data_IF_860403210949
#
_entry.id   IF_860403210949
#
_cell.length_a   1.000
_cell.length_b   1.000
_cell.length_c   1.000
_cell.angle_alpha   90.00
_cell.angle_beta   90.00
_cell.angle_gamma   90.00
#
_symmetry.space_group_name_H-M   'P 1'
#
loop_
_entity.id
_entity.type
_entity.pdbx_description
1 polymer ?
#
# COMPACT_ATOMS: atom_id res chain seq x y z
N UNK A 1 27.76 109.19 -107.63
CA UNK A 1 28.19 107.56 -107.58
C UNK A 1 29.66 107.12 -107.00
N UNK A 2 29.60 107.20 -105.46
CA UNK A 2 30.32 106.75 -105.03
C UNK A 2 29.92 105.78 -104.17
N UNK A 3 29.85 104.39 -103.71
CA UNK A 3 28.80 103.38 -103.48
C UNK A 3 28.51 103.42 -101.73
N UNK A 4 27.60 102.98 -101.25
CA UNK A 4 27.38 102.20 -100.67
C UNK A 4 27.99 101.39 -99.47
N UNK A 5 29.21 101.11 -100.01
CA UNK A 5 30.05 100.22 -99.59
C UNK A 5 31.15 101.15 -98.99
N UNK A 6 31.13 101.66 -97.94
CA UNK A 6 32.20 102.19 -97.44
C UNK A 6 31.57 103.19 -95.98
N UNK A 7 30.16 102.54 -95.81
CA UNK A 7 29.57 103.37 -94.82
C UNK A 7 29.52 102.10 -94.10
N UNK A 8 29.41 100.82 -94.55
CA UNK A 8 29.89 99.41 -93.71
C UNK A 8 30.82 99.45 -93.28
N UNK A 9 32.00 99.81 -93.52
CA UNK A 9 32.82 99.31 -93.71
C UNK A 9 33.76 99.92 -91.94
N UNK A 10 32.46 101.55 -92.03
CA UNK A 10 33.20 102.57 -90.40
C UNK A 10 32.26 102.07 -89.30
N UNK A 11 31.56 101.32 -89.10
CA UNK A 11 30.73 101.01 -88.20
C UNK A 11 31.17 99.17 -87.45
N UNK A 12 32.03 98.47 -88.77
CA UNK A 12 32.32 97.31 -88.03
C UNK A 12 33.65 97.59 -86.97
N UNK A 13 34.46 98.29 -87.57
CA UNK A 13 35.87 98.32 -86.66
C UNK A 13 36.15 99.14 -85.16
N UNK A 14 34.84 100.04 -84.77
CA UNK A 14 34.66 99.85 -83.74
C UNK A 14 34.17 98.90 -82.36
N UNK A 15 33.52 97.92 -83.18
CA UNK A 15 33.17 96.77 -81.85
C UNK A 15 33.48 95.90 -81.64
N UNK A 16 34.99 95.48 -82.14
CA UNK A 16 35.47 94.12 -81.69
C UNK A 16 35.86 93.80 -80.00
N UNK A 17 36.30 95.18 -79.43
CA UNK A 17 36.59 95.02 -77.98
C UNK A 17 35.58 94.62 -77.14
N UNK A 18 34.66 95.38 -77.40
CA UNK A 18 33.17 95.48 -76.19
C UNK A 18 32.33 94.04 -76.73
N UNK A 19 32.21 93.38 -77.83
CA UNK A 19 32.14 92.27 -78.46
C UNK A 19 32.99 91.30 -77.50
N UNK A 20 34.18 91.42 -77.53
CA UNK A 20 35.19 90.68 -77.16
C UNK A 20 34.92 90.14 -75.98
N UNK A 21 34.75 91.65 -74.53
CA UNK A 21 34.36 91.85 -73.62
C UNK A 21 32.87 91.41 -72.99
N UNK A 22 32.07 91.28 -73.81
CA UNK A 22 30.93 90.73 -73.56
C UNK A 22 30.83 88.90 -73.77
N UNK A 23 31.39 88.78 -74.88
CA UNK A 23 31.76 86.97 -74.73
C UNK A 23 32.41 86.32 -74.10
N UNK A 24 33.27 87.34 -73.41
CA UNK A 24 33.86 86.80 -72.48
C UNK A 24 33.29 87.09 -70.69
N UNK A 25 32.83 88.14 -70.90
CA UNK A 25 31.48 88.24 -69.54
C UNK A 25 31.04 86.97 -69.51
N UNK A 26 30.02 86.27 -70.45
CA UNK A 26 29.20 85.44 -70.37
C UNK A 26 30.24 84.25 -70.56
N UNK A 27 31.54 83.90 -70.62
CA UNK A 27 31.92 82.90 -70.40
C UNK A 27 32.38 82.42 -69.03
N UNK A 28 32.93 83.90 -68.85
CA UNK A 28 32.82 83.88 -66.84
C UNK A 28 31.51 83.74 -66.29
N UNK A 29 30.70 84.22 -66.62
CA UNK A 29 29.55 83.78 -65.98
C UNK A 29 29.30 82.39 -66.26
N UNK A 30 29.27 82.08 -67.65
CA UNK A 30 28.60 80.16 -67.63
C UNK A 30 29.69 79.78 -66.44
N UNK A 31 31.17 80.06 -67.03
CA UNK A 31 32.20 78.59 -65.98
C UNK A 31 31.81 78.80 -64.44
N UNK A 32 31.49 80.45 -63.71
CA UNK A 32 31.33 80.21 -62.57
C UNK A 32 29.65 79.10 -62.29
N UNK A 33 28.45 79.50 -63.18
CA UNK A 33 27.43 78.52 -62.98
C UNK A 33 27.62 77.32 -63.37
N UNK A 34 28.56 76.91 -64.11
CA UNK A 34 29.19 75.47 -64.42
C UNK A 34 29.46 75.06 -62.88
N UNK A 35 30.42 75.62 -62.43
CA UNK A 35 31.08 75.73 -61.32
C UNK A 35 30.42 75.39 -59.88
N UNK A 36 29.36 76.64 -59.99
CA UNK A 36 28.25 76.08 -58.48
C UNK A 36 27.21 75.20 -58.92
N UNK A 37 27.21 74.55 -60.28
CA UNK A 37 26.37 73.58 -60.50
C UNK A 37 26.96 71.90 -60.01
N UNK A 38 28.02 71.75 -60.23
CA UNK A 38 28.71 70.52 -59.65
C UNK A 38 28.74 70.62 -58.35
N UNK A 39 29.25 72.19 -57.87
CA UNK A 39 29.41 71.81 -56.24
C UNK A 39 28.00 71.39 -56.08
N UNK A 40 27.32 71.95 -56.17
CA UNK A 40 25.89 71.60 -55.71
C UNK A 40 25.23 70.22 -56.23
N UNK A 41 26.06 69.39 -57.34
CA UNK A 41 25.45 68.28 -57.61
C UNK A 41 26.64 66.89 -56.75
N UNK A 42 27.89 67.89 -56.04
CA UNK A 42 28.67 67.03 -55.17
C UNK A 42 27.93 67.27 -54.26
N UNK A 43 27.58 68.13 -53.49
CA UNK A 43 26.62 68.19 -52.49
C UNK A 43 25.54 67.11 -52.44
N UNK A 44 24.37 67.30 -53.32
CA UNK A 44 23.80 66.26 -53.60
C UNK A 44 23.52 64.96 -53.46
N UNK A 45 25.16 64.50 -54.13
CA UNK A 45 25.18 63.19 -54.02
C UNK A 45 25.59 62.70 -52.70
N UNK A 46 26.68 63.84 -51.91
CA UNK A 46 27.04 63.22 -50.94
C UNK A 46 25.67 62.93 -49.68
N UNK A 47 24.42 63.98 -49.88
CA UNK A 47 23.00 63.73 -49.12
C UNK A 47 22.85 62.83 -49.39
N UNK A 48 22.73 61.94 -50.51
CA UNK A 48 22.01 61.10 -51.06
C UNK A 48 22.78 60.02 -50.65
N UNK A 49 24.20 59.71 -50.53
CA UNK A 49 24.69 58.63 -49.58
C UNK A 49 24.28 58.44 -47.80
N UNK A 50 24.00 59.92 -47.90
CA UNK A 50 23.96 59.80 -45.62
C UNK A 50 22.40 59.55 -45.90
N UNK A 51 21.13 60.07 -46.79
CA UNK A 51 19.78 59.77 -46.97
C UNK A 51 19.95 57.63 -46.91
N UNK A 52 20.98 57.07 -48.01
CA UNK A 52 20.58 55.80 -47.99
C UNK A 52 21.29 55.05 -46.89
N UNK A 53 22.48 55.92 -45.81
CA UNK A 53 23.01 55.18 -44.87
C UNK A 53 21.77 55.20 -43.88
N UNK A 54 20.91 56.22 -43.53
CA UNK A 54 19.99 56.14 -42.16
C UNK A 54 18.53 55.54 -42.86
N UNK A 55 18.62 55.55 -44.17
CA UNK A 55 17.32 54.21 -44.48
C UNK A 55 17.64 52.71 -43.92
N UNK A 56 19.30 52.11 -44.40
CA UNK A 56 19.37 50.80 -44.03
C UNK A 56 20.08 50.80 -42.24
N UNK A 57 20.13 52.13 -41.68
CA UNK A 57 19.91 52.06 -40.20
C UNK A 57 17.97 51.95 -39.60
N UNK A 58 17.41 52.96 -40.15
CA UNK A 58 16.12 52.70 -40.31
C UNK A 58 15.39 51.38 -40.17
N UNK A 59 15.86 50.50 -41.18
CA UNK A 59 15.22 49.46 -41.49
C UNK A 59 16.12 48.35 -40.61
N UNK A 60 17.01 48.52 -40.25
CA UNK A 60 17.84 47.70 -39.25
C UNK A 60 17.01 47.59 -37.64
N UNK A 61 16.73 48.98 -37.31
CA UNK A 61 16.23 49.59 -35.94
C UNK A 61 14.79 48.44 -36.25
N UNK A 62 14.18 48.94 -37.21
CA UNK A 62 12.68 48.28 -37.57
C UNK A 62 12.80 46.77 -36.99
N UNK A 63 13.86 46.02 -37.38
CA UNK A 63 13.83 44.81 -37.49
C UNK A 63 13.96 44.40 -36.09
N UNK A 64 15.00 44.87 -35.47
CA UNK A 64 15.16 44.91 -34.28
C UNK A 64 13.99 45.20 -33.26
N UNK A 65 13.46 46.23 -33.43
CA UNK A 65 12.25 46.49 -32.93
C UNK A 65 10.90 45.12 -32.93
N UNK A 66 10.66 44.79 -33.99
CA UNK A 66 9.98 43.60 -34.55
C UNK A 66 10.60 42.70 -33.66
N UNK A 67 11.96 42.09 -33.64
CA UNK A 67 12.26 40.72 -32.61
C UNK A 67 12.05 41.01 -31.47
N UNK A 68 12.21 42.32 -30.75
CA UNK A 68 12.20 42.84 -29.11
C UNK A 68 10.95 42.34 -29.01
N UNK A 69 9.54 42.75 -29.84
CA UNK A 69 8.34 42.99 -29.70
C UNK A 69 7.78 41.62 -30.17
N UNK A 70 8.09 40.38 -30.70
CA UNK A 70 8.23 38.88 -30.33
C UNK A 70 8.94 38.31 -28.93
N UNK A 71 9.94 39.21 -28.83
CA UNK A 71 10.67 38.50 -27.86
C UNK A 71 9.56 38.67 -26.26
N UNK A 72 9.15 40.14 -26.50
CA UNK A 72 8.46 40.27 -24.97
C UNK A 72 6.65 39.47 -25.11
N UNK A 73 6.20 39.14 -26.21
CA UNK A 73 4.92 38.63 -26.35
C UNK A 73 5.63 36.68 -25.78
N UNK A 74 6.48 36.35 -26.46
CA UNK A 74 6.60 35.43 -25.75
C UNK A 74 6.94 35.26 -24.08
N UNK A 75 6.86 35.88 -23.78
CA UNK A 75 8.16 36.38 -22.45
C UNK A 75 6.28 36.22 -21.77
N UNK A 76 5.26 37.32 -22.11
CA UNK A 76 4.46 37.36 -21.24
C UNK A 76 3.42 35.72 -21.41
N UNK A 77 3.27 35.27 -22.42
CA UNK A 77 2.64 33.92 -22.36
C UNK A 77 3.08 33.33 -21.62
N UNK A 78 4.52 33.09 -21.19
CA UNK A 78 5.65 32.21 -20.55
C UNK A 78 4.97 32.65 -19.08
N UNK A 79 5.49 33.85 -18.62
CA UNK A 79 4.68 34.13 -17.71
C UNK A 79 3.33 34.15 -17.03
N UNK A 80 2.13 34.22 -18.11
CA UNK A 80 1.30 33.91 -18.12
C UNK A 80 0.87 32.40 -17.86
N UNK A 81 1.32 31.14 -18.55
CA UNK A 81 1.68 29.77 -17.86
C UNK A 81 1.95 29.84 -16.53
N UNK A 82 3.27 30.54 -15.93
CA UNK A 82 3.84 29.92 -14.78
C UNK A 82 2.86 30.30 -13.81
N UNK A 83 2.21 31.45 -14.19
CA UNK A 83 1.20 31.80 -13.08
C UNK A 83 -0.13 30.95 -12.96
N UNK A 84 -0.65 30.45 -13.86
CA UNK A 84 -1.36 29.32 -13.94
C UNK A 84 -0.95 28.00 -12.81
N UNK A 85 0.31 27.66 -13.33
CA UNK A 85 0.87 26.51 -13.10
C UNK A 85 1.04 26.84 -11.40
N UNK A 86 1.21 27.80 -11.20
CA UNK A 86 1.67 28.36 -9.43
C UNK A 86 0.44 28.70 -9.05
N UNK A 87 -0.90 28.82 -9.58
CA UNK A 87 -2.19 28.78 -8.95
C UNK A 87 -2.54 27.35 -8.48
N UNK A 88 -2.51 26.23 -9.62
CA UNK A 88 -2.96 24.78 -9.51
C UNK A 88 -2.01 24.43 -8.28
N UNK A 89 -0.44 24.48 -8.37
CA UNK A 89 0.12 24.16 -7.15
C UNK A 89 0.07 24.48 -5.93
N UNK A 90 -0.66 25.75 -5.71
CA UNK A 90 -0.99 26.38 -4.29
C UNK A 90 -2.43 25.64 -3.83
N UNK A 91 -3.63 25.35 -4.59
CA UNK A 91 -4.56 24.85 -4.79
C UNK A 91 -4.40 23.30 -4.25
N UNK A 92 -3.37 22.63 -5.13
CA UNK A 92 -2.63 20.83 -4.58
C UNK A 92 -2.32 21.18 -3.25
N UNK A 93 -1.09 22.46 -2.92
CA UNK A 93 -0.94 22.31 -1.17
C UNK A 93 -1.88 22.81 -0.45
N UNK A 94 -2.97 23.19 -1.14
CA UNK A 94 -4.10 23.03 0.16
C UNK A 94 -4.81 22.01 0.38
N UNK A 95 -4.53 21.17 -0.45
CA UNK A 95 -5.66 20.14 -0.34
C UNK A 95 -4.85 18.71 0.08
N UNK A 96 -3.24 19.32 0.15
CA UNK A 96 -2.84 18.40 0.58
C UNK A 96 -3.02 18.26 2.62
N UNK A 97 -3.01 19.73 3.01
CA UNK A 97 -2.85 20.17 3.62
C UNK A 97 -3.84 20.05 4.71
N UNK A 98 -5.10 19.95 3.64
CA UNK A 98 -6.29 19.29 4.32
C UNK A 98 -6.43 17.94 4.80
N UNK A 99 -5.73 16.89 3.61
CA UNK A 99 -5.92 15.59 4.14
C UNK A 99 -5.13 16.03 5.21
N UNK A 100 -3.82 16.30 5.25
CA UNK A 100 -2.85 15.61 6.10
C UNK A 100 -3.40 16.31 7.29
N UNK A 101 -4.13 17.03 7.73
CA UNK A 101 -4.50 17.26 9.21
C UNK A 101 -6.16 16.66 9.43
N UNK A 102 -6.58 16.08 8.42
CA UNK A 102 -7.63 14.73 8.85
C UNK A 102 -6.91 13.65 9.05
N UNK A 103 -5.93 13.42 8.33
CA UNK A 103 -4.93 11.87 8.71
C UNK A 103 -4.47 12.61 10.56
N UNK A 104 -3.97 13.82 10.91
CA UNK A 104 -3.63 13.74 12.15
C UNK A 104 -5.00 13.69 13.08
N UNK A 105 -5.63 14.02 12.70
CA UNK A 105 -6.88 13.69 13.87
C UNK A 105 -7.29 12.10 13.89
N UNK A 106 -7.48 11.60 13.14
CA UNK A 106 -7.71 10.26 12.73
C UNK A 106 -7.30 9.37 13.51
N UNK A 107 -5.56 10.05 13.54
CA UNK A 107 -4.70 9.01 13.97
C UNK A 107 -4.59 9.41 15.67
N UNK A 108 -4.75 10.39 15.95
CA UNK A 108 -5.10 10.98 17.48
C UNK A 108 -6.74 10.20 18.39
N UNK A 109 -7.22 10.12 17.50
CA UNK A 109 -8.70 9.20 17.83
C UNK A 109 -8.13 7.42 18.27
N UNK A 110 -7.68 7.24 17.09
CA UNK A 110 -6.99 5.92 17.00
C UNK A 110 -6.33 5.38 18.12
N UNK A 111 -5.56 6.83 18.32
CA UNK A 111 -3.98 6.45 20.18
C UNK A 111 -5.38 6.69 21.27
N UNK A 112 -6.48 7.39 21.33
CA UNK A 112 -7.03 7.28 22.28
C UNK A 112 -8.09 5.94 22.68
N UNK A 113 -8.50 5.44 21.54
CA UNK A 113 -9.28 3.81 21.16
C UNK A 113 -8.15 3.16 22.02
N UNK A 114 -6.73 2.93 21.40
CA UNK A 114 -5.57 2.23 21.37
C UNK A 114 -5.62 2.38 23.11
N UNK A 115 -5.36 3.08 23.89
CA UNK A 115 -5.28 3.56 25.04
C UNK A 115 -6.83 2.99 25.78
N UNK A 116 -7.57 3.14 25.26
CA UNK A 116 -9.11 2.90 26.19
C UNK A 116 -9.01 1.44 25.89
N UNK A 117 -8.64 0.65 25.08
CA UNK A 117 -8.66 -0.69 24.64
C UNK A 117 -7.56 -1.54 25.64
N UNK A 118 -6.54 -0.74 25.78
CA UNK A 118 -5.32 -0.90 26.64
C UNK A 118 -5.50 -1.01 28.46
N UNK A 119 -6.37 -0.35 28.80
CA UNK A 119 -6.62 -0.08 30.20
C UNK A 119 -8.30 -1.05 30.39
N UNK A 120 -8.93 -1.48 29.45
CA UNK A 120 -9.83 -2.76 29.54
C UNK A 120 -9.05 -4.31 29.76
N UNK A 121 -8.24 -4.01 28.71
CA UNK A 121 -7.32 -5.45 28.59
C UNK A 121 -6.75 -5.76 30.57
N UNK A 122 -6.44 -4.71 30.61
CA UNK A 122 -5.07 -4.78 32.24
C UNK A 122 -6.53 -4.68 33.12
N UNK A 123 -7.65 -4.40 33.26
CA UNK A 123 -8.31 -5.08 33.98
C UNK A 123 -9.06 -6.33 33.68
N UNK A 124 -9.21 -6.94 32.91
CA UNK A 124 -9.55 -8.51 32.61
C UNK A 124 -8.75 -8.94 32.83
N UNK A 125 -7.66 -8.85 32.52
CA UNK A 125 -6.28 -9.82 33.62
C UNK A 125 -6.03 -9.59 34.53
N UNK A 126 -6.76 -8.44 35.61
CA UNK A 126 -6.70 -8.51 36.83
C UNK A 126 -7.41 -9.59 37.66
N UNK A 127 -8.95 -9.40 36.89
CA UNK A 127 -9.94 -10.22 37.23
C UNK A 127 -9.63 -11.74 37.15
N UNK A 128 -9.21 -11.76 35.86
CA UNK A 128 -8.67 -13.45 35.59
C UNK A 128 -7.85 -13.92 36.27
N UNK A 129 -6.67 -13.03 36.92
CA UNK A 129 -5.73 -12.80 38.40
C UNK A 129 -6.58 -13.36 39.34
N UNK A 130 -7.72 -12.87 39.95
CA UNK A 130 -8.21 -13.02 41.45
C UNK A 130 -9.55 -14.39 40.98
N UNK A 131 -9.41 -13.94 39.57
CA UNK A 131 -10.70 -15.44 40.00
C UNK A 131 -9.46 -17.10 39.96
N UNK A 132 -8.82 -16.98 39.66
CA UNK A 132 -7.98 -18.04 39.54
C UNK A 132 -7.14 -18.30 41.03
N UNK A 133 -7.40 -17.53 41.59
CA UNK A 133 -6.66 -17.20 42.53
C UNK A 133 -7.45 -17.68 43.38
N UNK A 134 -9.11 -17.34 43.55
CA UNK A 134 -10.38 -17.78 44.00
C UNK A 134 -10.83 -19.10 43.91
N UNK A 135 -10.39 -19.53 42.67
CA UNK A 135 -10.37 -21.03 42.18
C UNK A 135 -9.62 -22.32 42.75
N UNK A 136 -8.06 -21.79 43.09
CA UNK A 136 -6.97 -22.91 43.74
C UNK A 136 -7.55 -22.58 44.80
N UNK A 137 -7.94 -21.40 45.38
CA UNK A 137 -8.42 -21.29 47.36
C UNK A 137 -9.55 -22.52 47.58
N UNK A 138 -10.50 -22.12 46.07
CA UNK A 138 -11.24 -23.22 46.29
C UNK A 138 -11.18 -24.93 46.33
N UNK A 139 -9.93 -24.95 45.26
CA UNK A 139 -9.85 -26.50 45.11
C UNK A 139 -8.61 -26.89 46.11
N UNK A 140 -8.23 -25.96 47.11
CA UNK A 140 -7.79 -26.84 48.42
C UNK A 140 -8.75 -26.58 49.22
N UNK A 141 -10.09 -26.09 49.43
CA UNK A 141 -10.76 -26.95 50.00
C UNK A 141 -11.63 -27.90 49.79
N UNK A 142 -11.99 -28.12 49.24
CA UNK A 142 -12.14 -29.55 48.28
C UNK A 142 -11.28 -31.01 48.47
N UNK A 143 -9.38 -30.19 48.27
CA UNK A 143 -8.86 -31.23 49.00
C UNK A 143 -8.90 -31.68 50.41
N UNK A 144 -9.11 -30.70 51.00
CA UNK A 144 -9.69 -30.99 52.57
C UNK A 144 -10.94 -31.77 53.16
N UNK A 145 -12.04 -31.06 52.66
CA UNK A 145 -13.44 -31.63 52.48
C UNK A 145 -12.94 -33.04 52.14
N UNK A 146 -12.53 -33.36 50.75
CA UNK A 146 -12.10 -34.79 50.59
C UNK A 146 -11.37 -35.87 51.30
N UNK A 147 -10.24 -35.42 51.98
CA UNK A 147 -9.52 -35.73 53.55
C UNK A 147 -10.32 -36.14 54.16
N UNK A 148 -10.93 -35.17 54.77
CA UNK A 148 -12.30 -35.27 56.02
C UNK A 148 -13.18 -36.52 55.58
N UNK A 149 -13.61 -36.64 54.37
CA UNK A 149 -14.72 -37.39 54.09
C UNK A 149 -13.82 -38.84 54.26
N UNK A 150 -13.00 -39.35 53.45
CA UNK A 150 -12.03 -40.50 53.32
C UNK A 150 -12.10 -40.99 55.27
N UNK A 151 -11.39 -40.13 55.43
CA UNK A 151 -10.92 -40.35 57.27
C UNK A 151 -12.62 -40.86 58.09
N UNK A 152 -13.69 -40.27 57.49
CA UNK A 152 -14.96 -40.45 57.67
C UNK A 152 -15.51 -41.90 57.16
N UNK A 153 -15.08 -41.99 56.54
CA UNK A 153 -15.50 -43.41 55.75
C UNK A 153 -14.54 -44.28 56.82
N UNK A 154 -13.49 -44.16 56.77
CA UNK A 154 -12.68 -45.19 57.49
C UNK A 154 -12.93 -45.36 58.71
N UNK A 155 -13.27 -44.36 59.52
CA UNK A 155 -13.78 -44.99 60.63
C UNK A 155 -15.45 -45.47 60.75
N UNK A 156 -16.04 -45.83 59.79
CA UNK A 156 -17.34 -46.39 59.44
C UNK A 156 -17.67 -47.48 59.37
N UNK A 157 -16.45 -47.90 57.84
CA UNK A 157 -15.68 -49.10 57.96
C UNK A 157 -15.27 -50.35 59.30
N UNK A 158 -14.34 -49.32 59.72
CA UNK A 158 -13.97 -49.78 60.78
C UNK A 158 -15.04 -50.08 62.26
N UNK A 159 -15.85 -49.12 62.18
CA UNK A 159 -17.61 -49.98 63.23
C UNK A 159 -18.33 -50.65 62.46
N UNK A 160 -18.08 -50.67 61.19
CA UNK A 160 -19.12 -52.03 60.61
C UNK A 160 -18.57 -53.04 60.49
N UNK A 161 -17.59 -53.18 60.59
CA UNK A 161 -16.78 -54.39 61.03
C UNK A 161 -16.57 -54.73 62.62
N UNK A 162 -16.52 -54.07 63.50
CA UNK A 162 -16.92 -54.05 64.67
C UNK A 162 -18.22 -54.51 65.21
N UNK A 163 -19.12 -54.62 64.35
CA UNK A 163 -20.52 -54.53 64.64
C UNK A 163 -21.02 -56.19 64.15
N UNK A 164 -20.28 -56.19 62.72
CA UNK A 164 -20.24 -57.89 62.07
C UNK A 164 -19.32 -58.74 62.65
N UNK A 165 -18.32 -58.33 63.32
CA UNK A 165 -17.63 -59.41 64.37
C UNK A 165 -18.58 -59.84 66.18
N UNK A 166 -18.81 -58.43 66.34
CA UNK A 166 -20.28 -58.90 67.67
C UNK A 166 -21.39 -59.40 67.45
N UNK A 167 -21.72 -59.27 66.06
CA UNK A 167 -22.77 -60.44 65.85
C UNK A 167 -22.86 -61.21 65.53
N UNK A 168 -21.44 -61.47 65.05
CA UNK A 168 -21.17 -63.23 64.86
C UNK A 168 -20.60 -63.93 66.32
N UNK A 169 -20.14 -63.12 67.58
CA UNK A 169 -19.84 -63.49 68.61
C UNK A 169 -21.11 -63.79 69.40
N UNK A 170 -22.17 -63.31 68.85
CA UNK A 170 -23.82 -62.80 69.89
C UNK A 170 -24.56 -64.65 69.08
N UNK A 171 -24.39 -65.01 68.03
CA UNK A 171 -24.47 -66.11 67.30
C UNK A 171 -23.32 -67.47 67.83
N UNK A 172 -22.77 -67.52 68.42
CA UNK A 172 -21.61 -68.42 68.92
C UNK A 172 -22.15 -68.79 69.97
N UNK A 173 -22.59 -67.55 70.79
CA UNK A 173 -23.19 -67.73 72.33
C UNK A 173 -24.65 -68.99 72.02
N UNK A 174 -24.65 -69.61 73.11
CA UNK A 174 -25.68 -70.46 73.00
C UNK A 174 -27.34 -70.83 73.55
N UNK A 175 -27.95 -70.90 72.18
CA UNK A 175 -29.53 -70.31 72.91
C UNK A 175 -30.12 -71.61 72.68
N UNK A 176 -30.19 -72.62 73.67
CA UNK A 176 -31.25 -73.76 74.07
C UNK A 176 -32.46 -72.94 74.06
N UNK A 177 -33.57 -73.05 72.84
CA UNK A 177 -34.07 -73.43 72.84
C UNK A 177 -34.87 -73.28 71.55
N UNK A 178 -35.26 -74.70 70.95
CA UNK A 178 -36.26 -74.98 69.70
C UNK A 178 -37.18 -74.51 68.95
N UNK A 179 -37.27 -73.86 68.03
CA UNK A 179 -38.77 -75.00 67.50
C UNK A 179 -39.00 -74.67 65.75
N UNK A 180 -39.46 -75.85 64.94
CA UNK A 180 -40.31 -75.66 63.47
C UNK A 180 -40.31 -74.47 62.40
N UNK A 181 -39.31 -75.44 61.39
CA UNK A 181 -39.90 -75.05 59.69
C UNK A 181 -41.48 -74.64 59.50
N UNK A 182 -42.41 -73.98 58.18
CA UNK A 182 -41.06 -73.73 56.86
C UNK A 182 -41.24 -72.86 56.11
N UNK A 183 -41.25 -72.86 54.48
CA UNK A 183 -42.03 -72.84 53.65
C UNK A 183 -40.57 -71.84 52.34
N UNK A 184 -40.79 -72.31 51.47
CA UNK A 184 -40.84 -71.83 50.10
C UNK A 184 -40.60 -70.47 49.36
N UNK A 185 -39.76 -70.93 47.70
CA UNK A 185 -39.39 -70.42 46.55
C UNK A 185 -39.22 -68.92 46.68
N UNK A 186 -39.07 -68.62 45.16
CA UNK A 186 -37.89 -68.88 43.95
C UNK A 186 -37.16 -67.70 43.81
N UNK A 187 -35.86 -68.46 42.21
CA UNK A 187 -35.10 -67.37 41.64
C UNK A 187 -34.78 -66.01 41.53
N UNK A 188 -33.49 -66.01 41.47
CA UNK A 188 -32.87 -64.93 41.19
C UNK A 188 -31.64 -65.10 40.19
N UNK A 189 -32.01 -65.35 38.87
CA UNK A 189 -30.94 -65.50 38.02
C UNK A 189 -29.25 -64.81 37.92
N UNK A 190 -28.33 -65.33 37.44
CA UNK A 190 -27.23 -64.70 38.00
C UNK A 190 -27.03 -64.78 36.25
N UNK A 191 -26.91 -63.80 34.93
CA UNK A 191 -26.73 -63.52 34.11
C UNK A 191 -25.55 -63.23 33.78
N UNK A 192 -23.98 -63.75 33.64
CA UNK A 192 -22.73 -63.18 33.21
C UNK A 192 -23.18 -62.30 31.74
N UNK A 193 -23.14 -61.38 31.57
CA UNK A 193 -23.48 -60.47 30.69
C UNK A 193 -22.01 -60.20 30.52
N UNK A 194 -21.05 -61.06 29.75
CA UNK A 194 -19.66 -60.49 29.06
C UNK A 194 -20.08 -59.80 28.46
N UNK A 195 -20.24 -57.98 28.26
CA UNK A 195 -20.28 -57.29 27.27
C UNK A 195 -19.34 -56.59 26.60
N UNK A 196 -17.98 -57.17 25.60
CA UNK A 196 -17.05 -56.72 25.35
C UNK A 196 -17.17 -54.96 24.99
N UNK A 197 -16.94 -53.86 25.75
CA UNK A 197 -16.36 -52.62 25.25
C UNK A 197 -15.85 -52.51 23.46
N UNK A 198 -16.31 -52.89 22.62
CA UNK A 198 -15.59 -52.37 21.51
C UNK A 198 -15.18 -51.11 21.53
N UNK A 199 -13.94 -50.50 22.04
CA UNK A 199 -12.77 -49.20 21.97
C UNK A 199 -13.24 -48.77 20.36
N UNK A 200 -14.17 -48.33 20.02
CA UNK A 200 -14.09 -46.95 18.62
C UNK A 200 -13.31 -45.89 19.40
N UNK A 201 -12.24 -45.25 18.64
CA UNK A 201 -11.46 -44.06 19.21
C UNK A 201 -12.60 -43.22 19.01
N UNK A 202 -13.08 -42.62 19.93
CA UNK A 202 -14.41 -41.69 20.54
C UNK A 202 -13.64 -40.35 19.79
N UNK A 203 -13.14 -39.66 18.41
CA UNK A 203 -12.88 -38.73 18.36
C UNK A 203 -13.98 -37.66 18.76
N UNK A 204 -13.67 -36.63 19.46
CA UNK A 204 -13.94 -35.36 20.05
C UNK A 204 -14.54 -34.49 19.16
N UNK A 205 -15.27 -33.76 19.30
CA UNK A 205 -16.26 -32.58 18.49
C UNK A 205 -14.67 -31.50 17.92
N UNK A 206 -14.09 -31.51 18.85
CA UNK A 206 -12.96 -30.10 19.06
C UNK A 206 -11.89 -30.06 18.05
N UNK A 207 -11.49 -31.66 17.64
CA UNK A 207 -10.72 -32.22 17.26
C UNK A 207 -10.61 -31.87 15.29
N UNK A 208 -12.07 -32.04 15.13
CA UNK A 208 -12.16 -31.54 13.67
C UNK A 208 -12.16 -29.97 13.51
N UNK A 209 -12.43 -29.51 14.06
CA UNK A 209 -12.46 -27.61 13.68
C UNK A 209 -11.14 -27.28 14.17
N UNK A 210 -10.01 -28.06 15.05
CA UNK A 210 -8.75 -27.74 15.42
C UNK A 210 -8.29 -28.10 14.16
N UNK A 211 -8.64 -29.15 13.54
CA UNK A 211 -7.91 -29.62 11.95
C UNK A 211 -8.47 -28.23 10.65
N UNK A 212 -9.70 -27.99 10.65
CA UNK A 212 -9.85 -27.28 9.88
C UNK A 212 -9.24 -26.37 9.98
N UNK A 213 -9.07 -25.50 10.99
CA UNK A 213 -8.20 -24.32 11.75
C UNK A 213 -6.65 -24.46 10.80
N UNK A 214 -5.81 -25.47 11.00
CA UNK A 214 -4.76 -25.81 10.98
C UNK A 214 -4.12 -26.02 9.20
N UNK A 215 -5.51 -26.76 9.02
CA UNK A 215 -5.38 -26.65 7.10
C UNK A 215 -5.47 -25.16 6.72
N UNK A 216 -6.71 -24.36 7.05
CA UNK A 216 -6.59 -22.90 6.36
C UNK A 216 -5.52 -22.32 7.01
N UNK A 217 -4.79 -22.11 8.51
CA UNK A 217 -3.32 -21.63 8.95
C UNK A 217 -2.18 -22.09 7.34
N UNK A 218 -2.18 -23.26 7.43
CA UNK A 218 -0.55 -23.85 6.54
C UNK A 218 -1.18 -22.98 5.08
N UNK A 219 -2.51 -23.25 4.50
CA UNK A 219 -3.06 -22.07 3.24
C UNK A 219 -1.97 -20.94 3.35
N UNK A 220 -2.95 -20.04 4.18
CA UNK A 220 -2.09 -19.12 4.60
C UNK A 220 -0.55 -18.86 4.61
N UNK A 221 0.05 -19.55 5.18
CA UNK A 221 1.59 -19.90 4.84
C UNK A 221 1.96 -20.16 3.86
N UNK A 222 1.59 -20.99 2.74
CA UNK A 222 1.87 -21.47 1.77
C UNK A 222 1.53 -20.23 0.75
N UNK A 223 0.43 -19.52 0.81
CA UNK A 223 0.02 -18.08 0.18
C UNK A 223 1.39 -17.21 -0.02
N UNK A 224 1.94 -16.66 1.52
CA UNK A 224 3.09 -15.40 1.84
C UNK A 224 4.66 -16.36 1.19
N UNK A 225 3.95 -17.72 1.17
CA UNK A 225 5.47 -18.48 0.50
C UNK A 225 6.02 -18.05 -0.87
N UNK A 226 4.67 -18.52 -1.25
CA UNK A 226 4.51 -18.78 -2.61
C UNK A 226 4.56 -17.32 -3.41
N UNK A 227 3.89 -16.23 -2.73
CA UNK A 227 4.02 -14.69 -2.90
C UNK A 227 5.21 -13.62 -3.25
N UNK A 228 6.27 -14.25 -1.84
CA UNK A 228 7.52 -13.93 -2.01
C UNK A 228 8.18 -14.44 -3.08
N UNK A 229 7.94 -15.73 -3.47
CA UNK A 229 9.28 -16.65 -4.86
C UNK A 229 8.81 -16.08 -5.53
N UNK A 230 7.38 -15.39 -5.64
CA UNK A 230 7.23 -14.42 -6.96
C UNK A 230 7.83 -13.31 -7.19
N UNK A 231 8.10 -12.51 -6.19
CA UNK A 231 8.47 -11.05 -6.11
C UNK A 231 10.19 -11.56 -5.95
N UNK A 232 10.50 -12.35 -5.34
CA UNK A 232 11.88 -12.90 -4.92
C UNK A 232 12.62 -13.70 -5.20
N UNK A 233 12.23 -14.32 -6.21
CA UNK A 233 12.61 -15.75 -6.50
C UNK A 233 14.38 -16.20 -6.30
N UNK A 234 15.17 -14.84 -6.67
CA UNK A 234 16.21 -15.47 -6.77
C UNK A 234 16.62 -15.09 -4.90
N UNK A 235 15.75 -14.27 -3.79
CA UNK A 235 16.05 -14.69 -2.49
C UNK A 235 15.67 -15.70 -1.70
N UNK A 236 14.59 -16.56 -2.31
CA UNK A 236 13.70 -17.24 -2.21
C UNK A 236 14.38 -18.43 -1.71
N UNK A 237 14.09 -19.00 -0.51
CA UNK A 237 14.54 -19.80 0.56
C UNK A 237 13.63 -20.94 0.97
N UNK A 238 13.61 -22.37 0.81
CA UNK A 238 12.07 -23.46 0.92
C UNK A 238 11.74 -23.38 2.51
N UNK A 239 13.48 -23.82 3.33
CA UNK A 239 12.72 -23.91 4.56
C UNK A 239 12.91 -22.70 5.55
N UNK A 240 12.40 -21.57 4.82
CA UNK A 240 11.93 -19.82 5.40
C UNK A 240 10.95 -20.17 5.23
N UNK A 241 9.97 -19.25 6.36
CA UNK A 241 8.60 -19.04 6.90
C UNK A 241 9.25 -17.34 6.63
N UNK A 242 7.85 -17.23 5.01
CA UNK A 242 7.97 -16.05 4.34
C UNK A 242 6.68 -15.02 5.05
N UNK A 243 7.02 -13.84 5.09
CA UNK A 243 5.35 -12.98 5.56
C UNK A 243 5.02 -11.86 4.99
N UNK A 244 4.26 -11.49 4.94
CA UNK A 244 3.81 -10.16 3.71
C UNK A 244 4.80 -8.97 4.10
N UNK A 245 5.16 -8.91 5.44
CA UNK A 245 6.00 -7.83 6.21
C UNK A 245 7.48 -8.27 5.62
N UNK A 246 8.22 -9.34 5.30
CA UNK A 246 9.39 -9.34 4.99
C UNK A 246 10.00 -8.89 3.33
N UNK A 247 8.17 -9.40 2.50
CA UNK A 247 8.57 -8.49 1.16
C UNK A 247 8.24 -7.05 1.22
N UNK A 248 7.71 -6.27 2.28
CA UNK A 248 7.40 -5.03 2.09
C UNK A 248 9.00 -4.49 2.76
N UNK A 249 9.63 -5.12 3.82
CA UNK A 249 11.22 -4.96 4.27
C UNK A 249 12.24 -5.20 3.46
N UNK A 250 11.57 -6.01 2.56
CA UNK A 250 12.77 -6.34 0.80
C UNK A 250 13.14 -5.38 0.26
N UNK A 251 11.52 -5.14 -0.24
CA UNK A 251 11.53 -3.83 -1.41
C UNK A 251 12.08 -2.82 -0.85
N UNK A 252 12.39 -2.29 0.63
CA UNK A 252 13.01 -1.29 0.97
C UNK A 252 13.98 -1.26 1.27
N UNK A 253 14.24 -1.97 1.92
CA UNK A 253 15.72 -2.08 2.87
C UNK A 253 16.70 -3.00 1.86
N UNK A 254 16.20 -4.25 1.79
CA UNK A 254 17.18 -4.75 0.71
C UNK A 254 18.13 -4.18 -0.59
N UNK A 255 19.61 -4.53 -0.18
CA UNK A 255 20.51 -3.66 -1.00
C UNK A 255 20.42 -4.55 -2.31
N UNK A 256 19.46 -4.39 -3.51
CA UNK A 256 19.67 -5.17 -4.61
C UNK A 256 19.87 -3.63 -6.17
N UNK A 257 20.72 -4.39 -7.18
CA UNK A 257 21.00 -3.35 -8.10
C UNK A 257 19.64 -2.48 -8.19
N UNK A 258 19.58 -1.17 -8.96
CA UNK A 258 18.37 -0.53 -9.29
C UNK A 258 17.85 -1.23 -10.19
N UNK A 259 17.70 -2.20 -11.64
CA UNK A 259 16.76 -2.64 -12.07
C UNK A 259 16.46 -3.92 -11.78
N UNK A 260 16.70 -4.94 -11.07
CA UNK A 260 16.40 -5.75 -9.89
C UNK A 260 15.58 -5.09 -8.99
N UNK A 261 15.52 -4.26 -8.02
CA UNK A 261 14.55 -3.05 -7.67
C UNK A 261 13.21 -3.15 -7.47
N UNK A 262 13.54 -2.46 -9.22
CA UNK A 262 12.30 -2.30 -10.15
C UNK A 262 11.60 -3.44 -10.25
N UNK A 263 12.25 -4.27 -10.85
CA UNK A 263 11.66 -5.73 -11.31
C UNK A 263 10.89 -5.95 -9.91
N UNK A 264 11.22 -6.32 -9.22
CA UNK A 264 10.78 -6.83 -7.64
C UNK A 264 9.26 -6.38 -7.21
N UNK A 265 9.55 -4.64 -7.28
CA UNK A 265 8.44 -4.01 -6.99
C UNK A 265 7.14 -3.98 -7.82
N UNK A 266 7.50 -4.40 -9.38
CA UNK A 266 6.96 -4.29 -10.57
C UNK A 266 6.27 -5.59 -10.43
N UNK A 267 6.71 -6.44 -10.08
CA UNK A 267 6.07 -8.29 -9.39
C UNK A 267 5.05 -7.68 -8.52
N UNK A 268 5.51 -7.51 -7.49
CA UNK A 268 4.42 -6.79 -6.15
C UNK A 268 3.84 -5.98 -6.79
N UNK A 269 3.53 -5.36 -7.33
CA UNK A 269 2.62 -4.63 -8.08
C UNK A 269 1.69 -5.36 -8.85
N UNK A 270 2.29 -6.00 -10.16
CA UNK A 270 1.42 -6.90 -10.63
C UNK A 270 0.60 -8.31 -10.07
N UNK A 271 1.38 -8.28 -8.74
CA UNK A 271 0.88 -9.74 -8.07
C UNK A 271 -0.57 -9.02 -7.25
N UNK A 272 -0.34 -7.84 -6.53
CA UNK A 272 -1.23 -7.56 -5.46
C UNK A 272 -2.31 -6.63 -6.54
N UNK A 273 -2.22 -6.44 -7.83
CA UNK A 273 -3.51 -6.05 -8.86
C UNK A 273 -4.12 -7.17 -9.15
N UNK A 274 -3.84 -8.14 -9.81
CA UNK A 274 -4.18 -9.71 -10.21
C UNK A 274 -5.03 -9.85 -9.26
N UNK A 275 -4.48 -10.00 -8.12
CA UNK A 275 -5.63 -10.33 -6.61
C UNK A 275 -6.36 -9.58 -5.94
N UNK A 276 -6.32 -8.20 -6.12
CA UNK A 276 -7.08 -7.51 -5.90
C UNK A 276 -6.69 -7.31 -3.65
N UNK A 277 -5.48 -7.35 -3.75
CA UNK A 277 -4.47 -7.43 -2.48
C UNK A 277 -5.00 -6.08 -2.01
N UNK A 278 -5.40 -6.24 -0.55
CA UNK A 278 -5.47 -5.66 0.40
C UNK A 278 -5.19 -5.54 1.81
N UNK A 279 -5.26 -4.80 2.73
CA UNK A 279 -4.80 -5.06 3.95
C UNK A 279 -5.74 -6.15 5.10
N UNK A 280 -6.97 -6.08 4.12
CA UNK A 280 -7.93 -6.82 4.93
C UNK A 280 -7.32 -8.30 5.00
N UNK A 281 -6.66 -8.73 3.55
CA UNK A 281 -6.06 -9.90 3.44
C UNK A 281 -5.21 -10.08 4.22
N UNK A 282 -4.07 -9.46 4.43
CA UNK A 282 -3.04 -9.64 5.48
C UNK A 282 -3.90 -9.55 7.09
N UNK A 283 -4.62 -8.66 7.57
CA UNK A 283 -5.34 -8.98 8.96
C UNK A 283 -6.10 -10.21 8.67
N UNK A 284 -6.77 -10.77 7.63
CA UNK A 284 -7.43 -12.00 7.83
C UNK A 284 -6.42 -13.17 7.72
N UNK A 285 -5.38 -13.07 7.11
CA UNK A 285 -4.34 -14.11 7.14
C UNK A 285 -3.59 -14.29 8.77
N UNK A 286 -3.46 -13.03 9.24
CA UNK A 286 -2.98 -12.97 10.74
C UNK A 286 -4.04 -13.69 11.67
N UNK A 287 -5.38 -13.12 11.72
CA UNK A 287 -5.95 -14.17 12.57
C UNK A 287 -6.39 -15.64 12.29
N UNK A 288 -6.16 -15.53 11.22
CA UNK A 288 -6.44 -17.36 11.05
C UNK A 288 -5.00 -18.20 11.10
N UNK A 289 -3.78 -17.04 11.14
CA UNK A 289 -2.65 -18.00 11.50
C UNK A 289 -2.29 -17.91 13.24
N UNK A 290 -3.34 -16.87 14.17
CA UNK A 290 -3.04 -16.67 15.26
C UNK A 290 -3.02 -17.64 16.13
N UNK A 291 -3.76 -18.47 15.65
CA UNK A 291 -4.23 -19.98 16.97
C UNK A 291 -3.63 -21.38 16.16
N UNK A 292 -2.51 -21.36 15.51
CA UNK A 292 -1.50 -22.27 15.13
C UNK A 292 -0.89 -22.72 16.47
N UNK A 293 -0.95 -24.32 16.77
CA UNK A 293 0.49 -24.23 17.64
C UNK A 293 1.41 -25.01 16.13
N UNK A 294 2.74 -25.25 16.54
CA UNK A 294 3.76 -25.06 15.80
C UNK A 294 4.42 -26.48 15.41
N UNK A 295 3.49 -27.86 15.73
CA UNK A 295 4.25 -29.01 15.44
C UNK A 295 2.77 -29.56 14.42
N UNK A 296 1.43 -29.50 14.04
CA UNK A 296 0.78 -30.17 13.20
C UNK A 296 0.51 -29.02 11.75
N UNK A 297 1.15 -29.83 10.98
CA UNK A 297 0.94 -29.61 9.47
C UNK A 297 0.54 -30.84 8.58
N UNK A 298 -0.63 -30.29 8.35
CA UNK A 298 -1.35 -31.59 7.51
C UNK A 298 -0.35 -31.57 5.98
N UNK A 299 -0.62 -32.86 5.41
CA UNK A 299 0.71 -33.15 4.85
C UNK A 299 0.17 -32.86 3.27
N UNK A 300 -1.28 -32.74 2.65
CA UNK A 300 -1.44 -32.43 1.74
C UNK A 300 -2.80 -31.53 1.36
N UNK A 301 -2.73 -30.19 0.86
CA UNK A 301 -3.83 -29.20 0.95
C UNK A 301 -4.44 -29.84 -0.74
N UNK A 302 -5.96 -29.51 -0.42
CA UNK A 302 -6.71 -29.50 -1.82
C UNK A 302 -7.65 -28.29 -1.73
N UNK A 303 -7.91 -28.06 -3.19
CA UNK A 303 -9.64 -26.80 -3.04
C UNK A 303 -10.38 -27.83 -2.21
N UNK A 304 -11.45 -28.87 -2.49
CA UNK A 304 -12.10 -29.39 -1.47
C UNK A 304 -11.80 -29.42 -0.07
N UNK A 305 -11.00 -29.84 0.06
CA UNK A 305 -10.21 -29.91 1.51
C UNK A 305 -10.49 -28.46 2.18
N UNK A 306 -9.45 -27.38 1.73
CA UNK A 306 -9.71 -26.13 2.28
C UNK A 306 -11.58 -25.13 1.80
N UNK A 307 -12.28 -25.45 1.07
CA UNK A 307 -13.61 -25.03 1.45
C UNK A 307 -14.14 -26.01 1.90
N UNK A 308 -14.01 -27.22 2.09
CA UNK A 308 -14.69 -28.20 3.56
C UNK A 308 -14.83 -27.56 5.16
N UNK A 309 -12.96 -27.36 5.22
CA UNK A 309 -12.56 -26.55 6.32
C UNK A 309 -13.07 -25.10 6.64
N UNK A 310 -13.58 -24.33 5.52
CA UNK A 310 -13.96 -23.01 5.72
C UNK A 310 -15.64 -23.16 5.95
N UNK A 311 -15.85 -23.98 5.41
CA UNK A 311 -17.49 -24.28 5.39
C UNK A 311 -17.81 -24.76 6.95
N UNK A 312 -17.07 -25.79 7.16
CA UNK A 312 -17.25 -26.63 8.68
C UNK A 312 -16.98 -24.93 9.65
N UNK A 313 -15.88 -24.66 9.74
CA UNK A 313 -15.89 -22.91 10.61
C UNK A 313 -16.97 -21.73 10.43
N UNK A 314 -17.11 -21.68 9.16
CA UNK A 314 -17.98 -20.85 9.17
C UNK A 314 -19.88 -20.86 10.07
N UNK A 315 -20.20 -22.43 9.92
CA UNK A 315 -21.05 -23.05 10.43
C UNK A 315 -21.14 -23.28 12.12
N UNK A 316 -19.89 -23.15 12.56
CA UNK A 316 -19.51 -23.30 13.92
C UNK A 316 -19.39 -21.41 14.77
N UNK A 317 -19.39 -20.73 13.16
CA UNK A 317 -19.38 -19.56 13.79
C UNK A 317 -17.55 -18.98 14.39
N UNK A 318 -16.96 -19.59 13.86
CA UNK A 318 -15.43 -19.26 14.22
C UNK A 318 -14.90 -17.82 12.80
N UNK A 319 -14.96 -17.97 11.78
CA UNK A 319 -14.93 -16.94 10.92
C UNK A 319 -15.42 -15.95 10.72
N UNK A 320 -15.48 -14.97 11.43
CA UNK A 320 -15.58 -13.26 11.86
C UNK A 320 -15.17 -12.46 11.49
N UNK A 321 -15.38 -11.19 11.38
CA UNK A 321 -14.60 -10.02 11.35
C UNK A 321 -13.65 -9.49 9.78
N UNK A 322 -12.45 -10.14 10.14
CA UNK A 322 -11.46 -10.01 9.05
C UNK A 322 -11.09 -11.16 8.29
N UNK A 323 -11.54 -12.06 9.71
CA UNK A 323 -11.79 -13.97 8.94
C UNK A 323 -13.42 -14.25 8.20
N UNK A 324 -13.60 -13.00 7.99
CA UNK A 324 -15.03 -13.79 7.37
C UNK A 324 -14.84 -15.20 6.13
N UNK A 325 -15.91 -15.76 6.38
CA UNK A 325 -15.88 -16.87 5.31
C UNK A 325 -15.95 -16.58 3.74
N UNK A 326 -16.43 -15.19 3.52
CA UNK A 326 -16.28 -14.52 1.73
C UNK A 326 -14.51 -13.95 2.07
N UNK A 327 -13.81 -13.89 2.70
CA UNK A 327 -12.33 -13.53 2.72
C UNK A 327 -11.88 -15.12 2.52
N UNK A 328 -11.75 -15.50 3.46
CA UNK A 328 -11.37 -17.02 3.20
C UNK A 328 -11.38 -17.83 2.10
N UNK A 329 -12.70 -17.81 1.27
CA UNK A 329 -12.56 -18.08 -0.22
C UNK A 329 -11.75 -17.49 -0.96
N UNK A 330 -11.96 -16.32 -1.05
CA UNK A 330 -11.02 -14.86 -1.69
C UNK A 330 -9.58 -15.76 -1.31
N UNK A 331 -8.71 -16.08 0.06
CA UNK A 331 -7.63 -16.27 0.03
C UNK A 331 -7.34 -18.32 -0.70
N UNK A 332 -8.24 -18.53 -0.46
CA UNK A 332 -8.59 -20.28 -1.34
C UNK A 332 -8.51 -19.83 -2.64
N UNK A 333 -9.05 -19.18 -3.34
CA UNK A 333 -8.61 -19.00 -4.89
C UNK A 333 -7.12 -18.23 -5.26
N UNK A 334 -6.85 -17.28 -4.47
CA UNK A 334 -5.31 -16.41 -4.43
C UNK A 334 -4.93 -17.78 -4.26
N UNK A 335 -4.35 -18.71 -3.59
CA UNK A 335 -3.73 -19.72 -3.26
C UNK A 335 -3.73 -21.01 -4.02
N UNK A 336 -4.86 -21.09 -4.86
CA UNK A 336 -4.95 -22.27 -6.45
C UNK A 336 -4.41 -21.20 -7.09
N UNK A 337 -4.55 -19.92 -7.76
CA UNK A 337 -3.72 -19.27 -8.84
C UNK A 337 -2.07 -19.44 -8.80
N UNK A 338 -1.75 -19.15 -7.35
CA UNK A 338 -0.37 -19.25 -6.61
C UNK A 338 0.22 -20.77 -7.33
N UNK A 339 -0.48 -21.76 -7.00
CA UNK A 339 -0.08 -22.91 -7.52
C UNK A 339 0.15 -23.16 -9.19
N UNK A 340 -1.00 -22.53 -9.31
CA UNK A 340 -0.90 -22.77 -10.96
C UNK A 340 0.38 -21.74 -11.58
N UNK A 341 0.42 -20.63 -10.99
CA UNK A 341 2.02 -19.97 -11.44
C UNK A 341 3.24 -20.64 -10.99
N UNK A 342 3.23 -21.00 -9.83
CA UNK A 342 4.62 -22.66 -9.71
C UNK A 342 4.71 -23.10 -10.25
N UNK A 343 3.57 -23.82 -11.45
CA UNK A 343 3.81 -25.36 -11.92
C UNK A 343 4.31 -24.73 -13.77
N UNK A 344 4.18 -23.38 -13.33
CA UNK A 344 4.66 -22.78 -15.06
C UNK A 344 6.16 -22.20 -15.03
N UNK A 345 6.96 -22.59 -14.35
CA UNK A 345 8.08 -22.21 -14.01
C UNK A 345 8.98 -23.06 -14.11
#
# INVERSE_FOLDING_TARGET
MITEEQIQRNLNDTSEPTQALLEMGFMLRRDVAHQERVRLNDIVESHNEDIASLRKQLDEKNREITDLKNAVETLEEQNNELQVTLKLRNEEIKNLKARLSRLENEKKELEDELRSVQVKVGRLEKEIRDLNNAKTAQDEKNIEMQEHFDKVQGKMETRSQAIKNEMQAIKETPHKAEMSMPVGFPKGGRQTSHQAMSLQPFQLPGDRELQALLFIGEMCQQVQNKMYKVVFPNLYAPRKRYKVKHIHRDLEKFPQPPPEKEESLQKWQELTGKFKWNEAHEEAMKDLQGKRNIDAHPSTLTEEGLTRAAELLDTKGNLKGWSSFKRVLELITIWKRLQQMDSTV
#
